data_IF_684258549894
#
_entry.id   IF_684258549894
#
_cell.length_a   1.000
_cell.length_b   1.000
_cell.length_c   1.000
_cell.angle_alpha   90.00
_cell.angle_beta   90.00
_cell.angle_gamma   90.00
#
_symmetry.space_group_name_H-M   'P 1'
#
loop_
_entity.id
_entity.type
_entity.pdbx_description
1 polymer ?
#
# COMPACT_ATOMS: atom_id res chain seq x y z
N UNK A 1 8.28 -27.26 -13.05
CA UNK A 1 8.53 -26.51 -11.84
C UNK A 1 7.55 -26.26 -10.81
N UNK A 2 7.92 -26.02 -10.10
CA UNK A 2 6.81 -25.93 -8.86
C UNK A 2 6.72 -24.28 -8.10
N UNK A 3 5.07 -23.58 -8.66
CA UNK A 3 4.59 -22.87 -8.10
C UNK A 3 4.61 -22.74 -6.69
N UNK A 4 4.91 -21.99 -6.30
CA UNK A 4 5.12 -21.63 -4.68
C UNK A 4 3.22 -22.13 -4.24
N UNK A 5 3.10 -22.37 -2.88
CA UNK A 5 1.54 -22.27 -2.18
C UNK A 5 0.78 -20.89 -2.15
N UNK A 6 1.84 -19.98 -1.91
CA UNK A 6 1.24 -18.41 -1.90
C UNK A 6 1.01 -18.27 -3.11
N UNK A 7 1.72 -18.42 -4.37
CA UNK A 7 1.32 -17.92 -5.92
C UNK A 7 -0.43 -18.33 -5.88
N UNK A 8 -0.50 -20.07 -6.01
CA UNK A 8 -1.70 -20.80 -5.90
C UNK A 8 -3.11 -20.05 -4.99
N UNK A 9 -2.10 -20.03 -4.03
CA UNK A 9 -3.51 -19.29 -3.03
C UNK A 9 -3.66 -17.78 -3.60
N UNK A 10 -3.07 -16.90 -4.09
CA UNK A 10 -3.00 -15.19 -4.28
C UNK A 10 -4.15 -15.50 -5.65
N UNK A 11 -3.69 -16.37 -6.67
CA UNK A 11 -4.47 -16.62 -7.42
C UNK A 11 -5.73 -17.14 -7.80
N UNK A 12 -6.06 -18.06 -6.84
CA UNK A 12 -7.37 -18.83 -6.02
C UNK A 12 -8.39 -17.33 -5.82
N UNK A 13 -7.72 -16.35 -5.03
CA UNK A 13 -8.35 -15.17 -4.00
C UNK A 13 -8.21 -14.14 -4.83
N UNK A 14 -7.49 -14.03 -6.06
CA UNK A 14 -7.93 -12.73 -6.84
C UNK A 14 -9.02 -13.64 -7.87
N UNK A 15 -9.07 -15.00 -8.20
CA UNK A 15 -10.09 -15.43 -8.64
C UNK A 15 -11.16 -14.98 -8.35
N UNK A 16 -11.18 -15.71 -7.00
CA UNK A 16 -12.64 -15.52 -6.34
C UNK A 16 -13.54 -14.10 -5.76
N UNK A 17 -12.42 -13.03 -5.53
CA UNK A 17 -12.71 -11.55 -5.41
C UNK A 17 -12.52 -10.50 -6.28
N UNK A 18 -12.05 -11.22 -7.62
CA UNK A 18 -11.78 -10.28 -8.47
C UNK A 18 -12.87 -9.26 -8.90
N UNK A 19 -14.25 -9.35 -8.79
CA UNK A 19 -15.07 -8.26 -8.78
C UNK A 19 -15.98 -8.04 -7.40
N UNK A 20 -15.09 -7.98 -6.49
CA UNK A 20 -15.80 -7.71 -5.36
C UNK A 20 -15.33 -6.26 -4.72
N UNK A 21 -15.79 -5.52 -4.62
CA UNK A 21 -15.48 -3.90 -4.29
C UNK A 21 -15.10 -3.85 -3.03
N UNK A 22 -16.05 -4.42 -2.07
CA UNK A 22 -15.10 -4.30 -0.47
C UNK A 22 -13.54 -4.99 -0.43
N UNK A 23 -13.40 -6.20 -1.34
CA UNK A 23 -12.15 -7.22 -1.31
C UNK A 23 -11.34 -5.81 -1.87
N UNK A 24 -11.74 -5.54 -2.92
CA UNK A 24 -10.60 -4.38 -3.80
C UNK A 24 -10.36 -3.28 -2.77
N UNK A 25 -11.36 -2.46 -2.23
CA UNK A 25 -11.38 -1.20 -1.19
C UNK A 25 -10.44 -1.94 0.08
N UNK A 26 -10.68 -3.31 0.57
CA UNK A 26 -9.61 -3.53 1.66
C UNK A 26 -8.26 -3.97 1.65
N UNK A 27 -7.72 -4.45 0.35
CA UNK A 27 -6.86 -4.56 -0.19
C UNK A 27 -5.95 -3.49 -0.97
N UNK A 28 -6.86 -2.19 -1.35
CA UNK A 28 -5.91 -1.00 -1.42
C UNK A 28 -6.36 -0.20 -0.67
N UNK A 29 -6.85 -0.33 1.13
CA UNK A 29 -6.42 0.12 1.65
C UNK A 29 -5.25 -0.15 2.59
N UNK A 30 -5.09 -1.63 3.01
CA UNK A 30 -4.19 -2.26 3.20
C UNK A 30 -2.72 -1.99 2.53
N UNK A 31 -2.40 -1.73 1.64
CA UNK A 31 -1.56 -1.52 0.56
C UNK A 31 -1.01 0.18 1.15
N UNK A 32 -2.02 1.29 0.86
CA UNK A 32 -1.81 2.60 1.48
C UNK A 32 -1.51 2.33 2.91
N UNK A 33 -1.79 1.70 3.78
CA UNK A 33 -1.68 1.82 4.86
C UNK A 33 0.16 1.42 5.33
N UNK A 34 0.00 0.07 4.68
CA UNK A 34 1.66 -0.54 4.43
C UNK A 34 2.65 0.51 3.50
N UNK A 35 2.13 1.33 2.59
CA UNK A 35 2.95 2.64 2.08
C UNK A 35 3.24 3.69 2.95
N UNK A 36 2.08 4.18 3.53
CA UNK A 36 2.26 5.00 5.03
C UNK A 36 3.57 4.76 5.77
N UNK A 37 3.33 3.81 6.52
CA UNK A 37 4.58 3.28 7.19
C UNK A 37 5.18 3.10 6.88
N UNK A 38 5.92 2.74 5.37
CA UNK A 38 7.37 2.27 4.99
C UNK A 38 7.76 3.81 4.84
N UNK A 39 7.20 4.44 4.66
CA UNK A 39 6.92 6.28 3.83
C UNK A 39 7.25 6.62 5.53
N UNK A 40 6.97 6.37 6.73
CA UNK A 40 6.92 7.42 7.62
C UNK A 40 8.69 6.71 8.87
N UNK A 41 8.61 5.37 8.36
CA UNK A 41 10.29 4.76 8.45
C UNK A 41 10.79 5.69 8.13
N UNK A 42 11.20 5.87 6.41
CA UNK A 42 11.89 6.44 6.16
C UNK A 42 12.28 7.78 6.28
N UNK A 43 11.14 8.71 6.61
CA UNK A 43 11.21 9.83 7.26
C UNK A 43 11.47 9.96 8.86
N UNK A 44 12.02 8.77 9.29
CA UNK A 44 11.97 8.79 10.85
C UNK A 44 11.07 9.43 11.90
N UNK A 45 10.05 9.06 11.68
CA UNK A 45 8.95 9.62 12.37
C UNK A 45 8.63 8.46 13.80
N UNK A 46 8.48 9.13 14.70
CA UNK A 46 7.94 8.52 15.72
C UNK A 46 7.33 7.75 16.07
N UNK A 47 6.73 6.64 16.62
CA UNK A 47 5.53 5.46 16.80
C UNK A 47 4.67 6.23 17.16
N UNK A 48 4.39 7.40 17.59
CA UNK A 48 3.14 8.41 18.39
C UNK A 48 2.51 8.49 17.18
N UNK A 49 3.09 9.51 15.77
CA UNK A 49 2.94 9.90 14.74
C UNK A 49 2.39 9.24 14.03
N UNK A 50 2.74 7.64 13.97
CA UNK A 50 2.21 6.67 13.02
C UNK A 50 0.77 6.72 12.47
N UNK A 51 -0.33 6.60 13.40
CA UNK A 51 -1.27 6.41 13.04
C UNK A 51 -1.92 7.56 12.26
N UNK A 52 -1.54 9.01 12.91
CA UNK A 52 -1.85 10.16 12.26
C UNK A 52 -1.45 10.64 10.51
N UNK A 53 -0.12 9.69 10.64
CA UNK A 53 0.35 9.93 9.19
C UNK A 53 -0.39 9.09 8.09
N UNK A 54 -0.53 7.90 9.05
CA UNK A 54 -1.87 6.56 8.01
C UNK A 54 -2.71 7.14 7.33
N UNK A 55 -2.96 7.78 8.37
CA UNK A 55 -4.74 8.82 8.04
C UNK A 55 -4.92 9.65 7.15
N UNK A 56 -3.86 10.52 6.68
CA UNK A 56 -3.34 11.45 6.10
C UNK A 56 -3.15 10.55 4.69
N UNK A 57 -2.04 9.49 4.74
CA UNK A 57 -1.87 9.04 3.08
C UNK A 57 -2.72 7.97 2.69
N UNK A 58 -4.22 7.56 3.49
CA UNK A 58 -5.16 6.84 3.38
C UNK A 58 -6.18 8.15 2.30
N UNK A 59 -6.50 9.23 3.22
CA UNK A 59 -7.31 10.34 2.77
C UNK A 59 -6.88 10.74 1.12
N UNK A 60 -5.84 11.26 1.43
CA UNK A 60 -5.27 11.60 -0.55
C UNK A 60 -5.68 10.51 -1.44
N UNK A 61 -6.12 9.20 -0.92
CA UNK A 61 -6.30 8.27 -2.00
C UNK A 61 -7.56 8.85 -2.61
N UNK A 62 -8.20 9.21 -1.87
CA UNK A 62 -9.46 10.19 -2.49
C UNK A 62 -9.55 10.92 -3.14
N UNK A 63 -8.62 11.85 -3.46
CA UNK A 63 -8.39 12.87 -4.14
C UNK A 63 -8.80 12.80 -6.00
N UNK A 64 -8.34 11.54 -6.29
CA UNK A 64 -8.21 11.42 -8.03
C UNK A 64 -8.48 10.00 -7.97
N UNK A 65 -9.11 9.60 -9.17
CA UNK A 65 -8.85 8.53 -9.32
C UNK A 65 -6.90 7.64 -10.05
N UNK A 66 -6.78 6.34 -9.64
CA UNK A 66 -5.51 6.14 -9.62
C UNK A 66 -4.86 5.96 -8.27
N UNK A 67 -3.82 5.86 -8.62
CA UNK A 67 -2.52 5.51 -7.62
C UNK A 67 -1.37 7.21 -7.41
N UNK A 68 -1.22 7.87 -8.08
CA UNK A 68 -0.27 9.00 -8.66
C UNK A 68 -0.98 10.14 -6.94
N UNK A 69 -1.71 10.42 -6.71
CA UNK A 69 -2.30 10.99 -5.73
C UNK A 69 -1.40 10.40 -4.22
N UNK A 70 -1.36 9.52 -4.05
CA UNK A 70 -1.06 8.63 -3.11
C UNK A 70 0.94 9.19 -3.51
N UNK A 71 0.94 8.18 -4.57
CA UNK A 71 2.47 8.71 -5.05
C UNK A 71 3.19 10.19 -4.79
N UNK A 72 2.22 11.51 -5.35
CA UNK A 72 2.60 12.69 -4.61
C UNK A 72 2.48 12.83 -3.48
N UNK A 73 1.89 12.56 -2.67
CA UNK A 73 1.62 12.83 -1.29
C UNK A 73 2.68 12.62 -0.16
N UNK A 74 2.81 11.21 -0.78
CA UNK A 74 4.39 10.49 -0.39
C UNK A 74 5.91 10.98 -0.38
N UNK A 75 5.62 11.63 -1.77
CA UNK A 75 6.66 12.01 -2.55
C UNK A 75 7.11 13.80 -2.31
N UNK A 76 6.40 14.37 -1.48
CA UNK A 76 6.23 15.52 -0.85
C UNK A 76 6.85 15.51 0.40
N UNK A 77 5.87 14.58 0.80
CA UNK A 77 6.34 14.58 2.43
C UNK A 77 7.85 14.26 2.80
N UNK A 78 8.50 13.59 2.26
CA UNK A 78 9.90 12.59 1.76
C UNK A 78 10.53 13.69 1.62
N UNK A 79 10.65 14.94 0.59
CA UNK A 79 11.05 15.64 0.00
C UNK A 79 11.01 16.88 1.05
N UNK A 80 10.10 17.02 1.44
CA UNK A 80 10.18 17.81 3.19
C UNK A 80 11.00 17.49 4.54
N UNK A 81 11.05 15.93 4.84
CA UNK A 81 12.05 15.13 5.43
C UNK A 81 13.33 15.53 4.60
N UNK A 82 13.53 15.99 3.80
CA UNK A 82 14.75 15.82 3.48
C UNK A 82 15.62 14.18 2.93
N UNK A 83 14.50 13.61 2.63
CA UNK A 83 14.70 12.29 1.92
C UNK A 83 14.04 11.55 1.06
N UNK A 84 14.53 12.92 -0.10
CA UNK A 84 13.77 12.74 -1.09
C UNK A 84 13.70 11.03 -2.10
N UNK A 85 12.67 10.50 -2.56
CA UNK A 85 12.78 9.11 -3.31
C UNK A 85 11.95 9.76 -4.68
N UNK A 86 12.69 9.39 -5.88
CA UNK A 86 11.90 9.39 -6.71
C UNK A 86 10.71 8.59 -6.90
N UNK A 87 9.78 9.15 -7.48
CA UNK A 87 8.28 8.62 -7.94
C UNK A 87 8.83 7.22 -8.38
N UNK A 88 9.20 6.71 -9.56
CA UNK A 88 9.41 5.64 -10.38
C UNK A 88 9.48 4.63 -8.95
N UNK A 89 10.73 4.86 -8.11
CA UNK A 89 11.39 3.88 -6.61
C UNK A 89 9.65 3.71 -5.94
N UNK A 90 9.40 4.69 -5.74
CA UNK A 90 7.67 4.86 -5.15
C UNK A 90 6.47 4.34 -5.55
N UNK A 91 6.65 4.22 -7.05
CA UNK A 91 5.75 3.47 -7.60
C UNK A 91 6.32 1.57 -7.34
N UNK A 92 7.48 1.55 -7.50
CA UNK A 92 7.72 0.03 -7.31
C UNK A 92 7.53 -0.70 -6.08
N UNK A 93 7.95 0.47 -5.34
CA UNK A 93 7.76 0.04 -4.07
C UNK A 93 5.76 -0.32 -3.35
N UNK A 94 5.09 0.63 -4.00
CA UNK A 94 4.07 0.50 -3.97
C UNK A 94 3.31 -0.85 -5.03
N UNK A 95 4.03 -0.76 -5.74
CA UNK A 95 3.29 -2.66 -6.41
C UNK A 95 3.81 -3.83 -5.67
N UNK A 96 4.82 -3.79 -4.72
CA UNK A 96 5.47 -4.89 -4.05
C UNK A 96 4.41 -5.03 -2.73
N UNK A 97 4.35 -3.90 -2.20
CA UNK A 97 3.16 -3.56 -1.11
C UNK A 97 1.69 -4.25 -1.49
N UNK A 98 1.43 -4.05 -2.78
CA UNK A 98 -0.23 -4.86 -3.16
C UNK A 98 -0.03 -5.74 -2.94
N UNK A 99 0.72 -6.61 -3.21
CA UNK A 99 1.10 -8.15 -3.07
C UNK A 99 0.94 -8.51 -1.84
N UNK A 100 2.05 -7.82 -0.68
CA UNK A 100 1.94 -8.12 0.18
C UNK A 100 0.16 -7.47 1.32
N UNK A 101 -0.24 -6.96 0.75
CA UNK A 101 -1.63 -5.96 1.20
C UNK A 101 -2.46 -7.82 0.89
N UNK A 102 -2.65 -8.06 -0.33
CA UNK A 102 -3.39 -9.14 -0.73
C UNK A 102 -2.98 -10.32 0.16
N UNK A 103 -1.76 -10.75 0.35
CA UNK A 103 -1.71 -11.62 1.18
C UNK A 103 -1.90 -11.38 2.54
N UNK A 104 -2.25 -10.03 3.40
CA UNK A 104 -2.36 -9.93 4.37
C UNK A 104 -4.07 -9.99 4.50
N UNK A 105 -4.69 -9.47 3.53
CA UNK A 105 -6.07 -9.75 3.53
C UNK A 105 -6.69 -10.98 3.30
N UNK A 106 -6.09 -11.78 2.72
CA UNK A 106 -6.23 -13.21 1.91
C UNK A 106 -6.22 -13.96 3.75
N UNK A 107 -5.10 -13.82 4.38
CA UNK A 107 -5.10 -14.23 5.44
C UNK A 107 -6.17 -13.86 7.11
N UNK A 108 -6.42 -12.80 6.38
CA UNK A 108 -7.57 -12.66 7.52
C UNK A 108 -8.88 -13.41 7.23
N UNK A 109 -9.76 -13.31 5.79
CA UNK A 109 -10.74 -13.98 5.65
C UNK A 109 -10.78 -15.83 5.78
N UNK A 110 -9.37 -15.90 5.08
CA UNK A 110 -9.21 -17.58 5.31
C UNK A 110 -9.10 -18.28 7.10
#
# INVERSE_FOLDING_TARGET
>A
ITVSGLDDRLSAFEAKYAHDEQMTFKVTARRNKLMALWVAEQMGKPADQLEGYVKEVLSSDFEEAGDEDVIRKVAFDLDAAGKPITADALRSRLAELMIEAKTQVMSEIT
#
